data_IF_642026580423
#
_entry.id   IF_642026580423
#
_cell.length_a   1.000
_cell.length_b   1.000
_cell.length_c   1.000
_cell.angle_alpha   90.00
_cell.angle_beta   90.00
_cell.angle_gamma   90.00
#
_symmetry.space_group_name_H-M   'P 1'
#
loop_
_entity.id
_entity.type
_entity.pdbx_description
1 polymer ?
#
# COMPACT_ATOMS: atom_id res chain seq x y z
N UNK A 1 -6.46 -0.42 -7.09
CA UNK A 1 -5.98 0.24 -5.69
C UNK A 1 -4.60 0.48 -5.46
N UNK A 2 -4.44 0.44 -4.19
CA UNK A 2 -3.40 1.07 -3.60
C UNK A 2 -2.51 -0.17 -2.53
N UNK A 3 -1.17 -0.31 -2.37
CA UNK A 3 -0.34 -1.18 -1.47
C UNK A 3 1.02 -0.12 -0.92
N UNK A 4 0.59 0.19 0.43
CA UNK A 4 0.90 1.41 1.15
C UNK A 4 1.76 0.81 2.08
N UNK A 5 3.22 1.02 2.69
CA UNK A 5 4.51 0.58 3.72
C UNK A 5 4.95 1.93 4.22
N UNK A 6 4.77 1.77 5.51
CA UNK A 6 5.83 2.78 6.05
C UNK A 6 6.79 1.93 7.25
N UNK A 7 8.16 2.78 7.26
CA UNK A 7 8.58 2.26 8.27
C UNK A 7 8.87 2.67 9.28
N UNK A 8 7.65 1.36 10.50
CA UNK A 8 7.44 1.44 11.66
C UNK A 8 8.35 1.56 12.92
N UNK A 9 8.53 2.42 13.18
CA UNK A 9 10.24 2.37 14.55
C UNK A 9 9.33 1.55 15.51
N UNK A 10 8.08 1.22 16.02
CA UNK A 10 7.64 0.53 16.89
C UNK A 10 7.57 -1.04 16.80
N UNK A 11 7.68 -1.38 15.45
CA UNK A 11 7.09 -2.81 15.01
C UNK A 11 5.85 -2.96 15.96
N UNK A 12 5.30 -4.01 14.82
CA UNK A 12 6.00 -5.00 13.50
C UNK A 12 5.36 -3.69 12.11
N UNK A 13 6.24 -4.12 11.00
CA UNK A 13 5.43 -3.31 9.88
C UNK A 13 4.50 -4.06 9.17
N UNK A 14 4.06 -3.15 8.45
CA UNK A 14 2.82 -3.55 7.52
C UNK A 14 2.37 -3.06 6.21
N UNK A 15 1.89 -4.18 5.47
CA UNK A 15 1.36 -3.25 3.93
C UNK A 15 -0.20 -3.29 4.55
N UNK A 16 -0.57 -2.12 4.26
CA UNK A 16 -1.76 -1.38 4.20
C UNK A 16 -2.19 -1.83 2.63
N UNK A 17 -2.96 -2.35 2.37
CA UNK A 17 -4.18 -2.69 1.09
C UNK A 17 -5.06 -2.14 1.20
N UNK A 18 -5.63 -1.33 0.41
CA UNK A 18 -6.16 -0.16 0.20
C UNK A 18 -7.43 -0.47 -1.45
N UNK A 19 -8.28 -1.41 -1.69
CA UNK A 19 -9.17 -1.45 -2.62
C UNK A 19 -10.17 -0.43 -2.75
N UNK A 20 -10.12 -0.55 -4.45
CA UNK A 20 -11.32 0.55 -4.88
C UNK A 20 -12.13 0.16 -5.58
N UNK A 21 -13.17 -0.12 -5.56
CA UNK A 21 -14.19 -0.15 -6.83
C UNK A 21 -14.21 0.93 -7.85
N UNK A 22 -14.06 1.71 -7.40
CA UNK A 22 -13.76 2.84 -8.42
C UNK A 22 -12.89 3.69 -9.06
N UNK A 23 -12.80 3.54 -10.43
CA UNK A 23 -11.58 3.61 -10.83
C UNK A 23 -10.77 4.83 -10.71
N UNK A 24 -11.22 6.37 -10.17
CA UNK A 24 -10.74 7.31 -9.69
C UNK A 24 -10.04 6.63 -8.17
N UNK A 25 -10.10 6.29 -7.88
CA UNK A 25 -9.28 5.53 -6.68
C UNK A 25 -9.53 6.44 -4.97
N UNK A 26 -11.10 7.54 -5.26
CA UNK A 26 -11.41 8.83 -4.53
C UNK A 26 -11.76 8.26 -3.19
N UNK A 27 -12.08 7.02 -3.37
CA UNK A 27 -13.15 6.68 -1.85
C UNK A 27 -13.31 4.66 -2.36
N UNK A 28 -13.34 4.05 -1.33
CA UNK A 28 -13.64 2.58 -0.98
C UNK A 28 -13.94 1.69 0.56
N UNK A 29 -14.49 0.67 0.21
CA UNK A 29 -14.85 0.22 1.72
C UNK A 29 -14.25 -0.55 2.11
N UNK A 30 -12.82 -1.21 1.37
CA UNK A 30 -11.88 -1.99 2.24
C UNK A 30 -10.83 -1.46 2.15
N UNK A 31 -9.81 -1.76 3.63
CA UNK A 31 -8.19 -1.12 4.07
C UNK A 31 -8.21 -2.33 4.66
N UNK A 32 -7.29 -3.00 4.25
CA UNK A 32 -6.87 -4.22 5.49
C UNK A 32 -5.07 -4.05 5.69
N UNK A 33 -4.78 -4.45 6.30
CA UNK A 33 -3.48 -4.58 6.93
C UNK A 33 -2.62 -6.73 6.67
N UNK A 34 -1.67 -6.18 6.09
CA UNK A 34 -0.71 -7.65 5.75
C UNK A 34 0.50 -7.30 6.44
N UNK A 35 1.02 -8.54 7.28
CA UNK A 35 2.51 -8.54 7.92
C UNK A 35 3.73 -8.18 7.10
N UNK A 36 4.51 -7.38 6.79
CA UNK A 36 5.42 -7.13 6.36
C UNK A 36 6.38 -8.47 6.47
N UNK A 37 7.08 -9.30 5.52
CA UNK A 37 7.76 -10.08 6.30
C UNK A 37 8.92 -10.24 4.94
N UNK A 38 9.23 -9.39 4.50
CA UNK A 38 10.42 -9.44 3.24
C UNK A 38 10.92 -8.41 4.22
N UNK A 39 12.63 -8.63 3.93
CA UNK A 39 13.90 -8.11 4.57
C UNK A 39 14.86 -7.90 3.34
N UNK A 40 16.11 -7.06 4.07
CA UNK A 40 17.20 -6.83 2.68
C UNK A 40 18.21 -7.89 2.82
N UNK A 41 18.21 -8.57 2.93
CA UNK A 41 18.15 -10.61 3.02
C UNK A 41 17.23 -11.27 2.21
N UNK A 42 16.10 -10.94 1.89
CA UNK A 42 15.40 -11.71 0.96
C UNK A 42 15.16 -11.34 0.08
N UNK A 43 14.95 -12.58 -0.94
CA UNK A 43 15.42 -12.47 -2.49
C UNK A 43 14.11 -11.59 -2.91
N UNK A 44 13.89 -10.75 -3.95
CA UNK A 44 12.69 -10.38 -4.52
C UNK A 44 11.92 -11.07 -4.99
N UNK A 45 10.79 -11.09 -4.91
CA UNK A 45 9.95 -11.68 -5.34
C UNK A 45 8.65 -11.20 -6.35
N UNK A 46 8.55 -11.09 -7.79
CA UNK A 46 7.84 -10.99 -8.62
C UNK A 46 7.44 -12.32 -9.38
N UNK A 47 5.72 -12.39 -9.12
CA UNK A 47 5.02 -13.68 -9.71
C UNK A 47 4.31 -13.18 -11.44
N UNK A 48 4.45 -14.16 -12.14
CA UNK A 48 3.81 -14.38 -13.81
C UNK A 48 2.80 -13.21 -14.00
N UNK A 49 1.56 -13.12 -13.33
CA UNK A 49 0.52 -12.31 -13.13
C UNK A 49 0.90 -10.74 -12.82
N UNK A 50 2.37 -10.38 -12.21
CA UNK A 50 2.47 -9.24 -12.09
C UNK A 50 2.90 -8.36 -13.70
N UNK A 51 2.86 -8.79 -14.39
CA UNK A 51 3.67 -8.60 -15.85
C UNK A 51 4.87 -7.66 -15.51
N UNK A 52 5.33 -7.01 -16.87
CA UNK A 52 6.50 -5.42 -16.58
C UNK A 52 6.35 -4.79 -15.76
N UNK A 53 6.82 -5.05 -14.83
CA UNK A 53 7.24 -3.37 -13.49
C UNK A 53 5.89 -3.97 -12.39
N UNK A 54 5.50 -5.36 -11.82
CA UNK A 54 4.66 -5.52 -10.80
C UNK A 54 5.80 -5.59 -9.26
N UNK A 55 4.89 -5.47 -8.39
CA UNK A 55 5.62 -5.63 -7.00
C UNK A 55 6.77 -6.65 -6.48
N UNK A 56 8.05 -5.86 -6.18
CA UNK A 56 9.19 -6.87 -6.28
C UNK A 56 9.69 -7.29 -4.51
N UNK A 57 9.01 -6.24 -3.62
CA UNK A 57 9.44 -6.76 -2.13
C UNK A 57 8.50 -7.01 -1.36
N UNK A 58 8.37 -6.44 -0.17
CA UNK A 58 7.53 -6.61 0.39
C UNK A 58 5.41 -6.19 0.09
N UNK A 59 5.49 -5.73 -1.13
CA UNK A 59 4.29 -5.52 -1.63
C UNK A 59 4.50 -7.07 -3.15
N UNK A 60 5.31 -7.16 -2.98
CA UNK A 60 5.58 -8.87 -4.56
C UNK A 60 5.07 -9.85 -3.12
N UNK A 61 5.47 -9.89 -2.00
CA UNK A 61 5.91 -11.00 -1.17
C UNK A 61 4.17 -10.56 -0.91
N UNK A 62 3.28 -9.56 -0.43
CA UNK A 62 1.77 -10.13 -0.04
C UNK A 62 1.36 -9.96 -1.38
N UNK A 63 1.19 -9.49 -2.53
CA UNK A 63 0.44 -9.74 -3.86
C UNK A 63 0.63 -10.93 -4.21
N UNK A 64 1.84 -11.76 -4.43
CA UNK A 64 1.70 -13.36 -5.08
C UNK A 64 0.90 -13.95 -4.09
N UNK A 65 1.28 -14.08 -3.08
CA UNK A 65 1.02 -15.05 -1.79
C UNK A 65 -0.27 -15.15 -1.26
N UNK A 66 -1.04 -13.81 -1.76
CA UNK A 66 -2.75 -13.66 -1.64
C UNK A 66 -3.57 -13.59 -3.04
N UNK A 67 -3.51 -14.73 -3.19
CA UNK A 67 -4.23 -15.04 -4.33
C UNK A 67 -5.81 -13.81 -4.80
N UNK A 68 -6.64 -13.95 -3.64
CA UNK A 68 -7.72 -12.45 -3.48
C UNK A 68 -6.89 -11.38 -4.18
N UNK A 69 -5.71 -10.77 -3.69
CA UNK A 69 -5.58 -9.73 -3.89
C UNK A 69 -5.38 -9.13 -5.35
N UNK A 70 -5.13 -10.12 -6.36
CA UNK A 70 -5.48 -10.49 -8.05
C UNK A 70 -6.81 -10.00 -8.25
N UNK A 71 -7.79 -10.45 -7.61
CA UNK A 71 -9.14 -10.38 -7.71
C UNK A 71 -9.94 -8.72 -7.62
N UNK A 72 -9.05 -8.30 -6.20
CA UNK A 72 -9.70 -7.16 -5.55
C UNK A 72 -8.76 -5.50 -5.97
N UNK A 73 -7.61 -6.03 -6.48
CA UNK A 73 -6.56 -5.08 -6.83
C UNK A 73 -6.45 -5.01 -8.44
N UNK A 74 -6.43 -5.90 -9.05
CA UNK A 74 -6.36 -5.86 -10.39
C UNK A 74 -4.70 -6.23 -10.51
N UNK A 75 -4.55 -6.20 -12.13
CA UNK A 75 -2.84 -5.83 -12.34
C UNK A 75 -2.39 -4.28 -11.64
N UNK A 76 -0.87 -4.98 -11.41
CA UNK A 76 0.23 -3.84 -11.34
C UNK A 76 -0.10 -2.97 -12.33
N UNK A 77 -0.65 -1.50 -12.58
CA UNK A 77 -0.08 -0.29 -13.75
C UNK A 77 1.20 0.55 -13.47
N UNK A 78 1.64 0.56 -12.00
CA UNK A 78 2.90 0.89 -11.79
C UNK A 78 3.76 0.09 -10.76
N UNK A 79 4.96 0.50 -11.30
CA UNK A 79 6.15 -0.35 -10.16
C UNK A 79 6.31 0.21 -8.98
N UNK A 80 6.23 -0.63 -7.73
CA UNK A 80 6.82 -0.29 -6.48
C UNK A 80 7.73 0.79 -6.24
N UNK A 81 7.26 1.45 -5.57
CA UNK A 81 8.23 2.83 -5.10
C UNK A 81 8.49 3.69 -3.72
N UNK A 82 9.27 3.73 -3.40
CA UNK A 82 9.24 4.51 -2.08
C UNK A 82 9.48 5.92 -2.53
N UNK A 83 9.21 6.81 -1.08
CA UNK A 83 9.43 7.71 -0.89
C UNK A 83 11.20 8.32 -1.19
N UNK A 84 11.73 7.17 -1.08
CA UNK A 84 13.18 7.62 -1.34
C UNK A 84 13.68 8.37 0.22
N UNK A 85 14.97 8.57 -0.17
CA UNK A 85 16.15 9.23 1.13
C UNK A 85 15.81 10.94 1.01
N UNK A 86 15.26 11.51 -0.29
CA UNK A 86 15.20 13.01 -0.50
C UNK A 86 13.85 13.44 0.54
N UNK A 87 13.62 14.25 1.07
CA UNK A 87 12.22 14.73 0.81
C UNK A 87 11.36 15.09 -0.16
N UNK A 88 10.02 15.74 -0.23
CA UNK A 88 8.95 15.03 1.10
C UNK A 88 8.61 13.35 1.00
N UNK A 89 8.78 13.18 2.76
CA UNK A 89 8.64 11.44 2.84
C UNK A 89 7.38 11.63 2.80
N UNK A 90 6.58 9.83 2.76
CA UNK A 90 5.65 9.76 3.34
C UNK A 90 5.35 10.25 4.83
N UNK A 91 4.43 10.94 4.96
CA UNK A 91 3.57 11.04 6.51
C UNK A 91 2.38 10.04 7.17
N UNK A 92 2.76 9.16 8.33
CA UNK A 92 1.54 8.77 8.97
C UNK A 92 1.34 9.01 9.93
N UNK A 93 0.06 9.51 10.34
CA UNK A 93 -0.02 9.82 11.61
C UNK A 93 -2.16 9.07 11.87
N UNK A 94 -1.61 8.20 13.30
CA UNK A 94 -2.44 7.23 14.10
C UNK A 94 -3.49 7.89 14.48
N UNK A 95 -4.58 7.67 14.71
CA UNK A 95 -5.95 8.14 15.34
C UNK A 95 -6.79 7.38 16.47
N UNK A 96 -7.67 7.53 17.19
CA UNK A 96 -8.44 6.43 17.98
C UNK A 96 -9.18 5.71 16.68
N UNK A 97 -10.21 6.44 15.78
CA UNK A 97 -10.50 6.28 14.61
C UNK A 97 -10.13 5.79 13.34
N UNK A 98 -8.93 5.42 13.09
CA UNK A 98 -7.85 5.09 12.07
C UNK A 98 -6.94 5.99 11.55
N UNK A 99 -6.20 6.41 10.61
CA UNK A 99 -5.03 6.62 10.06
C UNK A 99 -5.03 7.42 8.92
N UNK A 100 -4.16 8.67 8.88
CA UNK A 100 -4.14 9.62 7.83
C UNK A 100 -2.33 9.19 6.81
N UNK A 101 -2.73 9.16 5.96
CA UNK A 101 -1.83 8.83 5.04
C UNK A 101 -1.23 9.84 3.96
N UNK A 102 -0.11 10.63 4.31
CA UNK A 102 0.51 11.84 2.98
C UNK A 102 1.75 11.00 2.09
N UNK A 103 0.54 11.16 0.96
CA UNK A 103 1.75 10.80 -0.17
C UNK A 103 2.39 11.93 -1.09
N UNK A 104 3.73 12.07 -1.22
CA UNK A 104 4.37 12.57 -2.08
C UNK A 104 4.90 12.60 -3.14
N UNK A 105 4.35 11.49 -3.76
CA UNK A 105 4.36 10.74 -4.82
C UNK A 105 3.34 11.03 -5.95
N UNK A 106 2.28 11.47 -5.06
CA UNK A 106 0.63 11.62 -5.76
C UNK A 106 0.40 12.70 -5.35
N UNK A 107 0.74 13.82 -4.52
CA UNK A 107 0.40 14.83 -2.80
C UNK A 107 -0.99 14.69 -2.85
N UNK A 108 -1.58 13.53 -2.26
CA UNK A 108 -2.34 13.11 -2.16
C UNK A 108 -2.56 12.56 -0.12
N UNK A 109 -3.59 12.64 0.14
CA UNK A 109 -4.04 12.27 1.54
C UNK A 109 -5.03 10.79 1.67
N UNK A 110 -4.59 10.03 2.08
CA UNK A 110 -5.36 8.74 2.33
C UNK A 110 -6.44 8.52 4.06
N UNK A 111 -7.15 8.52 4.27
CA UNK A 111 -8.00 8.62 5.23
C UNK A 111 -8.39 7.24 5.66
N UNK A 112 -7.80 6.09 6.26
CA UNK A 112 -7.98 5.18 6.54
C UNK A 112 -8.79 4.91 7.90
N UNK A 113 -10.26 4.46 7.72
CA UNK A 113 -10.94 4.41 8.58
C UNK A 113 -10.51 2.85 9.80
N UNK A 114 -11.33 2.82 10.68
CA UNK A 114 -11.04 1.81 11.71
C UNK A 114 -11.60 0.65 11.53
N UNK A 115 -13.35 1.28 10.21
CA UNK A 115 -13.89 0.24 10.24
C UNK A 115 -14.16 -0.54 9.18
N UNK A 116 -13.05 0.26 7.97
CA UNK A 116 -12.45 -0.21 7.27
C UNK A 116 -12.34 0.17 5.74
N UNK A 117 -13.59 1.30 5.57
CA UNK A 117 -13.16 2.34 4.91
C UNK A 117 -12.55 3.20 4.44
N UNK A 118 -12.63 3.68 3.38
CA UNK A 118 -11.39 5.28 3.26
C UNK A 118 -11.88 6.17 2.59
N UNK A 119 -10.92 7.36 2.71
CA UNK A 119 -11.45 7.88 1.21
C UNK A 119 -9.75 8.79 1.34
N UNK A 120 -9.78 9.67 -0.29
CA UNK A 120 -8.37 10.00 -0.82
C UNK A 120 -9.20 11.12 -1.08
N UNK A 121 -7.97 12.70 -0.64
CA UNK A 121 -8.46 13.84 -0.43
C UNK A 121 -6.41 14.47 -1.90
N UNK A 122 -6.82 15.47 -2.41
CA UNK A 122 -5.76 16.40 -2.76
C UNK A 122 -4.95 17.54 -1.47
N UNK A 123 -3.59 17.28 -1.65
CA UNK A 123 -2.98 18.11 -0.46
C UNK A 123 -2.52 19.85 -1.37
#
# INVERSE_FOLDING_TARGET
GVMFWWDNPDNPDYIWVIDSPAEDLRSGATSNLYPDTWDQNSAEISCPEAQNGGPIRGFGKVWCNHPELITRLGYPIQSERGSGGTPPFAEVQFFQGGVMIYSPLSNEVYVLFAQGDWQRFDD
#
